data_IF_457183897392
#
_entry.id   IF_457183897392
#
_cell.length_a   1.000
_cell.length_b   1.000
_cell.length_c   1.000
_cell.angle_alpha   90.00
_cell.angle_beta   90.00
_cell.angle_gamma   90.00
#
_symmetry.space_group_name_H-M   'P 1'
#
loop_
_entity.id
_entity.type
_entity.pdbx_description
1 polymer ?
#
# COMPACT_ATOMS: atom_id res chain seq x y z
N UNK A 1 0.17 4.11 -13.53
CA UNK A 1 -0.69 4.68 -12.41
C UNK A 1 -0.74 6.20 -12.21
N UNK A 2 -0.64 7.10 -11.84
CA UNK A 2 -0.80 8.64 -11.19
C UNK A 2 -0.54 8.20 -9.51
N UNK A 3 0.71 9.00 -9.38
CA UNK A 3 0.94 8.20 -7.62
C UNK A 3 -0.46 8.55 -6.87
N UNK A 4 -1.27 10.41 -7.42
CA UNK A 4 -1.96 10.10 -6.94
C UNK A 4 -3.43 8.86 -6.56
N UNK A 5 -3.74 8.14 -7.10
CA UNK A 5 -4.15 7.15 -7.10
C UNK A 5 -3.12 6.07 -6.12
N UNK A 6 -2.18 5.82 -6.07
CA UNK A 6 -1.80 4.70 -5.00
C UNK A 6 -2.07 5.38 -3.79
N UNK A 7 -1.69 6.44 -3.18
CA UNK A 7 -1.94 6.99 -2.19
C UNK A 7 -3.53 6.85 -1.51
N UNK A 8 -4.57 7.62 -2.78
CA UNK A 8 -6.02 7.39 -2.33
C UNK A 8 -6.41 5.46 -1.76
N UNK A 9 -5.74 5.25 -2.91
CA UNK A 9 -5.92 3.52 -2.28
C UNK A 9 -5.82 2.97 -1.17
N UNK A 10 -4.75 3.34 -1.02
CA UNK A 10 -3.37 3.06 0.12
C UNK A 10 -4.56 3.71 1.31
N UNK A 11 -4.75 4.65 1.55
CA UNK A 11 -5.44 5.31 2.39
C UNK A 11 -7.14 4.12 2.25
N UNK A 12 -7.91 4.41 1.50
CA UNK A 12 -9.29 3.03 1.61
C UNK A 12 -8.82 2.20 2.06
N UNK A 13 -7.30 1.47 1.74
CA UNK A 13 -7.19 -0.13 2.63
C UNK A 13 -6.68 0.34 3.78
N UNK A 14 -6.17 0.86 4.14
CA UNK A 14 -5.63 1.45 5.40
C UNK A 14 -7.11 1.62 6.68
N UNK A 15 -8.19 2.56 5.98
CA UNK A 15 -9.59 2.58 6.39
C UNK A 15 -10.28 1.58 6.48
N UNK A 16 -10.14 0.65 5.92
CA UNK A 16 -10.93 -0.28 5.83
C UNK A 16 -9.92 -1.86 6.74
N UNK A 17 -9.11 -2.20 6.70
CA UNK A 17 -7.99 -3.03 7.20
C UNK A 17 -7.47 -2.75 8.62
N UNK A 18 -7.45 -1.37 8.83
CA UNK A 18 -6.33 -0.96 9.76
C UNK A 18 -4.51 -1.62 9.44
N UNK A 19 -4.25 -1.88 10.07
CA UNK A 19 -2.70 -2.60 10.33
C UNK A 19 -2.81 -4.11 9.72
N UNK A 20 -3.85 -4.39 9.27
CA UNK A 20 -3.79 -5.76 7.98
C UNK A 20 -3.45 -5.18 6.77
N UNK A 21 -3.65 -4.23 6.36
CA UNK A 21 -3.46 -3.62 5.16
C UNK A 21 -2.04 -3.54 5.15
N UNK A 22 -1.12 -3.44 5.48
CA UNK A 22 0.61 -3.91 5.18
C UNK A 22 0.41 -4.66 4.66
N UNK A 23 0.30 -6.06 5.50
CA UNK A 23 0.07 -7.47 5.02
C UNK A 23 -0.56 -8.33 4.00
N UNK A 24 -1.66 -7.62 3.81
CA UNK A 24 -2.13 -7.68 2.83
C UNK A 24 -1.22 -6.98 1.35
N UNK A 25 -1.09 -5.67 1.19
CA UNK A 25 -0.20 -5.51 0.16
C UNK A 25 1.04 -6.07 0.15
N UNK A 26 1.79 -6.72 1.12
CA UNK A 26 2.77 -7.79 0.93
C UNK A 26 2.53 -8.76 0.29
N UNK A 27 1.36 -9.33 0.76
CA UNK A 27 1.01 -10.69 0.28
C UNK A 27 0.67 -10.41 -1.35
N UNK A 28 0.07 -9.47 -1.83
CA UNK A 28 -0.38 -8.88 -3.48
C UNK A 28 0.92 -8.76 -4.07
N UNK A 29 2.07 -8.13 -3.46
CA UNK A 29 3.27 -8.00 -4.15
C UNK A 29 3.95 -9.53 -4.39
N UNK A 30 4.12 -10.06 -3.44
CA UNK A 30 4.42 -11.42 -3.69
C UNK A 30 3.61 -12.33 -4.81
N UNK A 31 2.63 -12.30 -4.55
CA UNK A 31 1.57 -13.22 -5.93
C UNK A 31 1.20 -12.36 -7.04
N UNK A 32 2.30 -11.19 -7.31
CA UNK A 32 2.17 -10.91 -8.57
C UNK A 32 3.92 -10.95 -8.83
N UNK A 33 4.92 -10.79 -8.20
CA UNK A 33 6.07 -11.70 -8.48
C UNK A 33 6.13 -12.74 -9.09
N UNK A 34 5.35 -13.54 -8.31
CA UNK A 34 5.33 -15.43 -8.82
C UNK A 34 4.27 -15.30 -10.14
N UNK A 35 3.72 -14.32 -10.90
CA UNK A 35 3.29 -14.36 -12.13
C UNK A 35 4.07 -13.84 -13.13
N UNK A 36 5.58 -13.39 -12.58
CA UNK A 36 6.66 -12.41 -13.36
C UNK A 36 5.62 -10.91 -13.51
N UNK A 37 4.63 -10.50 -13.15
CA UNK A 37 4.21 -9.20 -13.54
C UNK A 37 4.83 -8.11 -12.86
N UNK A 38 5.23 -7.40 -13.60
CA UNK A 38 6.34 -6.50 -13.25
C UNK A 38 5.47 -4.92 -12.94
N UNK A 39 5.06 -4.70 -13.70
CA UNK A 39 4.11 -3.45 -13.77
C UNK A 39 2.96 -3.47 -12.39
N UNK A 40 2.72 -4.92 -12.22
CA UNK A 40 1.81 -4.62 -10.69
C UNK A 40 2.14 -4.73 -10.00
N UNK A 41 3.95 -5.79 -9.86
CA UNK A 41 4.65 -5.42 -8.54
C UNK A 41 5.13 -4.24 -8.35
N UNK A 42 5.73 -3.46 -9.33
CA UNK A 42 5.65 -1.75 -9.53
C UNK A 42 4.49 -0.86 -8.94
N UNK A 43 3.48 -1.15 -9.20
CA UNK A 43 1.92 -0.26 -8.72
C UNK A 43 1.64 -0.35 -7.03
N UNK A 44 1.87 -2.28 -6.98
CA UNK A 44 1.90 -2.55 -4.89
C UNK A 44 3.08 -1.57 -4.47
N UNK A 45 4.00 -1.66 -5.26
CA UNK A 45 4.78 -1.25 -4.68
C UNK A 45 4.91 0.37 -4.20
N UNK A 46 4.45 0.90 -4.55
CA UNK A 46 3.80 2.80 -4.72
C UNK A 46 2.61 2.54 -4.01
N UNK A 47 1.68 1.95 -3.57
CA UNK A 47 0.70 1.23 -2.74
C UNK A 47 1.68 1.48 -1.62
N UNK A 48 2.07 0.66 -1.41
CA UNK A 48 3.44 0.33 -0.03
C UNK A 48 3.80 1.42 0.81
N UNK A 49 4.42 2.01 -0.14
CA UNK A 49 5.12 3.27 0.03
C UNK A 49 4.46 4.27 0.64
N UNK A 50 3.18 4.31 -0.22
CA UNK A 50 1.41 5.25 0.42
C UNK A 50 1.39 4.75 1.58
N UNK A 51 1.33 3.71 2.04
CA UNK A 51 0.87 2.91 3.30
C UNK A 51 1.43 3.47 4.16
N UNK A 52 2.72 3.44 3.97
CA UNK A 52 3.79 3.43 4.85
C UNK A 52 3.79 5.61 5.38
N UNK A 53 3.67 5.99 4.40
CA UNK A 53 3.47 7.61 5.00
C UNK A 53 2.42 7.67 5.76
N UNK A 54 1.05 7.32 5.65
CA UNK A 54 -0.10 7.60 5.83
C UNK A 54 0.08 6.93 7.35
N UNK A 55 0.45 5.46 7.89
CA UNK A 55 0.73 5.00 9.16
C UNK A 55 1.76 6.15 10.01
N UNK A 56 2.57 6.55 9.50
CA UNK A 56 3.60 7.87 9.59
C UNK A 56 2.71 9.03 10.49
N UNK A 57 1.92 9.32 9.40
CA UNK A 57 0.90 10.54 10.13
C UNK A 57 0.20 10.33 10.88
N UNK A 58 -0.36 8.97 10.83
CA UNK A 58 -1.46 8.73 11.92
C UNK A 58 -0.53 8.57 13.50
N UNK A 59 0.66 7.68 13.32
CA UNK A 59 1.93 7.58 14.62
C UNK A 59 1.97 9.43 15.01
N UNK A 60 1.76 10.02 14.04
CA UNK A 60 2.05 11.67 14.61
C UNK A 60 1.48 12.36 15.21
N UNK A 61 -0.12 12.23 15.05
CA UNK A 61 -1.32 12.90 15.32
C UNK A 61 -1.82 12.03 16.47
N UNK A 62 -0.87 11.13 17.10
CA UNK A 62 -1.11 10.47 18.45
C UNK A 62 -0.53 10.96 20.09
N UNK A 63 0.88 11.87 19.16
CA UNK A 63 1.79 12.90 20.08
C UNK A 63 0.94 14.13 19.93
#
# INVERSE_FOLDING_TARGET
MQEQNAHTFARRLFDRMGHRAEAYVAQKIEELDKVSDDQGVADWQRVRRAMQIIRQEELRQIH
#
